data_IF_153907976823
#
_entry.id   IF_153907976823
#
_cell.length_a   1.000
_cell.length_b   1.000
_cell.length_c   1.000
_cell.angle_alpha   90.00
_cell.angle_beta   90.00
_cell.angle_gamma   90.00
#
_symmetry.space_group_name_H-M   'P 1'
#
loop_
_entity.id
_entity.type
_entity.pdbx_description
1 polymer ?
#
# COMPACT_ATOMS: atom_id res chain seq x y z
N UNK A 1 -19.23 18.96 -13.24
CA UNK A 1 -18.42 17.94 -13.68
C UNK A 1 -19.09 16.51 -12.58
N UNK A 2 -19.52 15.11 -13.24
CA UNK A 2 -19.64 14.40 -12.19
C UNK A 2 -18.76 13.60 -12.01
N UNK A 3 -18.09 14.09 -10.51
CA UNK A 3 -16.76 13.11 -10.12
C UNK A 3 -16.34 11.51 -10.68
N UNK A 4 -16.37 10.97 -11.95
CA UNK A 4 -16.64 9.88 -12.48
C UNK A 4 -14.83 9.59 -12.52
N UNK A 5 -14.30 8.91 -11.99
CA UNK A 5 -13.05 8.35 -12.10
C UNK A 5 -12.50 7.24 -12.84
N UNK A 6 -11.63 7.39 -13.54
CA UNK A 6 -11.51 5.77 -14.39
C UNK A 6 -10.29 5.34 -13.88
N UNK A 7 -9.82 4.35 -14.40
CA UNK A 7 -8.41 3.33 -14.20
C UNK A 7 -7.94 2.58 -15.38
N UNK A 8 -6.67 3.38 -15.51
CA UNK A 8 -5.99 3.01 -16.80
C UNK A 8 -4.55 3.00 -16.07
N UNK A 9 -3.65 2.38 -16.97
CA UNK A 9 -2.18 2.57 -16.53
C UNK A 9 -1.32 4.00 -17.53
N UNK A 10 -1.94 4.27 -18.93
CA UNK A 10 -1.40 5.33 -19.93
C UNK A 10 -3.05 5.61 -20.63
N UNK A 11 -3.36 7.24 -20.44
CA UNK A 11 -4.35 7.56 -21.36
C UNK A 11 -4.85 6.82 -22.67
N UNK A 12 -4.05 6.86 -23.59
CA UNK A 12 -3.81 7.01 -24.80
C UNK A 12 -3.04 5.77 -25.26
N UNK A 13 -2.38 4.98 -24.47
CA UNK A 13 -1.31 4.20 -25.07
C UNK A 13 -1.13 2.63 -24.36
N UNK A 14 -2.31 2.86 -23.05
CA UNK A 14 -1.95 1.53 -22.41
C UNK A 14 -3.29 1.84 -21.75
N UNK A 15 -4.20 2.06 -22.10
CA UNK A 15 -5.69 2.37 -21.17
C UNK A 15 -6.28 0.79 -20.92
N UNK A 16 -6.31 0.22 -21.23
CA UNK A 16 -6.33 -1.36 -21.25
C UNK A 16 -6.47 -1.62 -19.59
N UNK A 17 -7.44 -2.30 -18.77
CA UNK A 17 -7.70 -2.13 -17.34
C UNK A 17 -8.68 -3.70 -17.63
N UNK A 18 -8.77 -4.45 -16.42
CA UNK A 18 -9.95 -5.72 -15.89
C UNK A 18 -11.14 -4.64 -15.51
N UNK A 19 -11.37 -3.30 -15.43
CA UNK A 19 -12.28 -2.76 -14.33
C UNK A 19 -12.11 -1.08 -15.35
N UNK A 20 -13.34 -0.43 -15.61
CA UNK A 20 -12.53 1.08 -16.34
C UNK A 20 -13.13 1.84 -15.25
N UNK A 21 -14.14 1.85 -15.08
CA UNK A 21 -14.89 2.55 -13.67
C UNK A 21 -14.16 2.54 -11.97
N UNK A 22 -13.95 3.42 -11.70
CA UNK A 22 -13.59 3.27 -10.27
C UNK A 22 -14.47 2.40 -9.30
N UNK A 23 -15.84 3.27 -9.11
CA UNK A 23 -16.78 2.33 -9.03
C UNK A 23 -16.93 1.11 -9.29
N UNK A 24 -16.96 0.77 -10.30
CA UNK A 24 -16.81 -1.19 -10.73
C UNK A 24 -15.79 -1.64 -10.50
N UNK A 25 -14.54 -1.28 -10.03
CA UNK A 25 -13.44 -2.10 -9.78
C UNK A 25 -13.81 -1.84 -8.32
N UNK A 26 -14.05 -0.90 -7.75
CA UNK A 26 -14.52 -1.30 -6.07
C UNK A 26 -15.44 -2.11 -5.72
N UNK A 27 -16.53 -2.47 -6.38
CA UNK A 27 -17.80 -3.36 -6.92
C UNK A 27 -17.10 -4.90 -6.54
N UNK A 28 -15.97 -4.80 -7.21
CA UNK A 28 -15.55 -6.12 -7.79
C UNK A 28 -14.74 -6.78 -6.00
N UNK A 29 -13.88 -5.20 -6.04
CA UNK A 29 -12.96 -5.73 -4.41
C UNK A 29 -13.81 -6.44 -3.65
N UNK A 30 -15.12 -5.71 -3.43
CA UNK A 30 -16.23 -5.56 -2.43
C UNK A 30 -16.79 -7.19 -2.22
N UNK A 31 -17.33 -7.51 -3.74
CA UNK A 31 -17.87 -8.89 -3.72
C UNK A 31 -16.88 -9.28 -3.55
N UNK A 32 -15.58 -9.81 -4.06
CA UNK A 32 -14.62 -11.09 -3.58
C UNK A 32 -14.49 -10.56 -2.04
N UNK A 33 -14.68 -9.59 -1.20
CA UNK A 33 -13.94 -9.85 0.37
C UNK A 33 -15.31 -9.88 1.35
N UNK A 34 -16.59 -9.85 0.38
CA UNK A 34 -17.63 -10.58 1.39
C UNK A 34 -18.40 -12.25 0.67
N UNK A 35 -17.19 -12.88 -0.04
CA UNK A 35 -17.07 -13.96 -0.02
C UNK A 35 -16.15 -14.69 0.32
N UNK A 36 -14.85 -13.58 0.90
CA UNK A 36 -13.56 -14.02 1.69
C UNK A 36 -13.34 -13.28 3.24
N UNK A 37 -14.56 -13.46 3.83
CA UNK A 37 -14.67 -12.94 5.21
C UNK A 37 -13.72 -12.24 5.72
N UNK A 38 -12.48 -13.51 5.75
CA UNK A 38 -11.27 -13.75 6.42
C UNK A 38 -10.18 -13.40 5.69
N UNK A 39 -10.42 -12.94 4.55
CA UNK A 39 -9.11 -12.66 3.99
C UNK A 39 -8.02 -11.47 4.20
N UNK A 40 -6.70 -12.03 3.83
CA UNK A 40 -5.91 -11.08 4.22
C UNK A 40 -5.83 -9.63 4.17
N UNK A 41 -5.31 -8.82 4.59
CA UNK A 41 -5.59 -7.20 4.68
C UNK A 41 -5.02 -7.00 3.27
N UNK A 42 -6.56 -6.33 2.40
CA UNK A 42 -6.21 -5.75 1.01
C UNK A 42 -5.49 -4.16 0.68
N UNK A 43 -4.21 -4.39 0.18
CA UNK A 43 -3.77 -2.78 0.36
C UNK A 43 -4.50 -2.25 -0.92
N UNK A 44 -5.49 -1.39 -0.71
CA UNK A 44 -5.96 -0.41 -2.05
C UNK A 44 -5.26 0.75 -2.42
N UNK A 45 -4.02 0.57 -3.22
CA UNK A 45 -2.96 1.44 -3.68
C UNK A 45 -4.25 1.99 -4.61
N UNK A 46 -3.60 3.71 -4.94
CA UNK A 46 -4.29 4.73 -5.20
C UNK A 46 -3.54 5.44 -6.24
N UNK A 47 -3.25 5.81 -7.42
CA UNK A 47 -2.13 6.70 -7.98
C UNK A 47 -2.93 8.15 -8.90
N UNK A 48 -3.07 8.92 -8.44
CA UNK A 48 -3.38 9.88 -9.76
C UNK A 48 -2.27 9.99 -10.35
N UNK A 49 -2.51 10.27 -11.97
CA UNK A 49 -1.89 10.22 -13.08
C UNK A 49 -1.81 11.94 -13.46
N UNK A 50 -0.74 12.19 -13.24
CA UNK A 50 -0.11 13.76 -13.48
C UNK A 50 0.26 14.09 -15.01
N UNK A 51 1.24 12.82 -15.43
CA UNK A 51 2.50 13.60 -15.79
C UNK A 51 1.77 13.49 -17.32
N UNK A 52 2.32 14.30 -18.56
CA UNK A 52 1.58 14.82 -19.74
C UNK A 52 2.13 12.88 -20.33
N UNK A 53 2.29 12.22 -20.53
CA UNK A 53 2.42 10.46 -20.91
C UNK A 53 1.45 9.83 -20.26
N UNK A 54 0.96 9.98 -19.15
CA UNK A 54 0.32 9.38 -17.92
C UNK A 54 -1.54 9.58 -18.25
N UNK A 55 -1.53 10.93 -18.44
CA UNK A 55 -2.80 11.58 -18.56
C UNK A 55 -2.87 13.20 -19.15
N UNK A 56 -2.69 13.42 -20.69
CA UNK A 56 -2.63 14.60 -21.39
C UNK A 56 -2.98 15.76 -20.28
N UNK A 57 -4.71 15.74 -20.18
CA UNK A 57 -5.70 16.44 -19.82
C UNK A 57 -5.61 16.93 -18.21
N UNK A 58 -4.85 15.86 -17.35
CA UNK A 58 -4.91 16.02 -16.06
C UNK A 58 -3.39 16.89 -15.96
N UNK A 59 -2.64 16.46 -16.70
CA UNK A 59 -1.70 17.05 -16.85
C UNK A 59 -1.40 18.94 -17.45
N UNK A 60 -2.56 19.00 -18.08
CA UNK A 60 -2.46 19.95 -18.46
C UNK A 60 -3.40 21.50 -17.96
N UNK A 61 -4.74 20.87 -17.41
CA UNK A 61 -5.63 21.08 -16.39
C UNK A 61 -5.82 20.94 -15.62
N UNK A 62 -5.41 20.05 -14.71
CA UNK A 62 -5.54 18.90 -13.52
C UNK A 62 -4.73 20.03 -12.82
N UNK A 63 -5.57 19.83 -11.62
CA UNK A 63 -5.53 20.23 -9.86
C UNK A 63 -5.87 19.52 -9.05
N UNK A 64 -4.92 18.36 -8.65
CA UNK A 64 -5.55 17.46 -7.35
C UNK A 64 -5.62 18.41 -5.68
N UNK A 65 -6.84 18.34 -5.51
CA UNK A 65 -7.67 19.36 -4.31
C UNK A 65 -8.03 18.73 -3.27
N UNK A 66 -8.37 19.31 -1.77
CA UNK A 66 -8.97 18.01 -0.92
C UNK A 66 -10.52 17.42 -1.70
N UNK A 67 -11.21 18.32 -2.42
CA UNK A 67 -12.52 17.80 -3.02
C UNK A 67 -12.35 16.76 -3.57
N UNK A 68 -10.82 16.18 -4.35
CA UNK A 68 -10.97 14.94 -5.66
C UNK A 68 -10.86 13.80 -4.21
N UNK A 69 -10.15 14.12 -2.92
CA UNK A 69 -10.12 12.92 -1.74
C UNK A 69 -11.58 12.85 -1.35
N UNK A 70 -12.16 13.91 -0.82
CA UNK A 70 -13.46 13.86 -0.37
C UNK A 70 -14.09 12.47 -1.23
N UNK A 71 -14.16 13.18 -2.85
CA UNK A 71 -14.81 12.06 -3.72
C UNK A 71 -14.85 11.26 -3.77
N UNK A 72 -13.45 10.63 -3.40
CA UNK A 72 -13.12 9.59 -3.33
C UNK A 72 -13.17 8.73 -2.63
N UNK A 73 -13.15 9.13 -1.86
CA UNK A 73 -13.55 8.82 -0.02
C UNK A 73 -15.40 8.52 -0.02
N UNK A 74 -15.91 9.14 -0.53
CA UNK A 74 -17.31 9.28 -0.79
C UNK A 74 -17.71 7.67 -1.52
N UNK A 75 -16.84 7.89 -2.61
CA UNK A 75 -17.24 6.42 -3.58
C UNK A 75 -17.23 5.02 -3.28
N UNK A 76 -16.20 5.50 -2.12
CA UNK A 76 -15.47 3.73 -1.60
C UNK A 76 -16.71 3.54 -0.42
N UNK A 77 -17.11 4.51 0.40
CA UNK A 77 -18.16 4.62 1.68
C UNK A 77 -19.56 4.54 0.67
N UNK A 78 -19.26 4.28 -0.34
CA UNK A 78 -21.06 3.66 -1.23
C UNK A 78 -20.80 2.94 -1.13
N UNK A 79 -20.11 1.83 -1.63
CA UNK A 79 -19.58 0.54 -1.54
C UNK A 79 -19.38 -0.25 0.14
N UNK A 80 -18.87 0.40 0.49
CA UNK A 80 -17.86 -0.47 1.68
C UNK A 80 -18.41 -0.15 2.83
N UNK A 81 -18.80 -0.72 3.93
CA UNK A 81 -18.91 -0.22 5.17
C UNK A 81 -17.51 0.37 5.73
N UNK A 82 -17.33 1.70 6.68
CA UNK A 82 -16.22 2.08 7.16
C UNK A 82 -15.91 1.32 7.65
N UNK A 83 -16.15 0.41 8.59
CA UNK A 83 -15.52 -1.00 9.29
C UNK A 83 -15.00 -2.03 8.54
N UNK A 84 -15.39 -1.82 7.50
CA UNK A 84 -14.36 -2.68 6.53
C UNK A 84 -13.29 -2.28 6.25
N UNK A 85 -12.49 -0.80 7.03
CA UNK A 85 -11.10 -0.19 6.68
C UNK A 85 -10.58 -0.03 8.36
N UNK A 86 -8.75 -0.67 7.68
CA UNK A 86 -8.16 0.04 8.80
C UNK A 86 -7.56 1.70 8.59
N UNK A 87 -7.68 2.79 9.39
CA UNK A 87 -7.87 3.74 9.40
C UNK A 87 -6.66 4.22 9.78
N UNK A 88 -6.11 5.46 9.60
CA UNK A 88 -4.98 6.45 10.15
C UNK A 88 -5.25 6.47 11.48
N UNK A 89 -6.22 7.06 11.87
CA UNK A 89 -6.55 7.39 12.83
C UNK A 89 -6.24 6.07 14.12
N UNK A 90 -6.26 4.89 13.79
CA UNK A 90 -6.26 4.03 14.82
C UNK A 90 -4.83 3.40 14.89
N UNK A 91 -3.70 3.66 13.27
CA UNK A 91 -2.65 3.65 13.48
C UNK A 91 -1.95 4.97 14.71
N UNK A 92 -2.08 5.74 14.02
CA UNK A 92 -1.96 7.57 15.17
C UNK A 92 -2.08 6.91 16.89
N UNK A 93 -3.29 6.40 16.86
CA UNK A 93 -3.72 6.67 18.35
C UNK A 93 -3.59 7.96 19.16
N UNK A 94 -3.34 8.30 20.29
CA UNK A 94 -3.04 9.57 20.68
C UNK A 94 -1.55 10.31 20.43
N UNK A 95 -1.03 9.75 19.44
CA UNK A 95 -0.03 10.12 19.17
C UNK A 95 0.36 11.46 17.93
N UNK A 96 1.22 12.31 18.06
CA UNK A 96 0.85 13.90 17.45
C UNK A 96 0.97 13.40 16.03
N UNK A 97 1.52 12.46 15.76
CA UNK A 97 1.51 11.81 14.21
C UNK A 97 2.08 10.22 14.25
N UNK A 98 1.67 9.98 12.81
CA UNK A 98 1.49 8.28 12.30
C UNK A 98 2.85 7.72 12.30
N UNK A 99 3.75 8.34 12.14
CA UNK A 99 5.14 8.22 11.54
C UNK A 99 5.81 8.21 13.42
N UNK A 100 4.95 8.93 14.31
CA UNK A 100 5.56 9.14 15.98
C UNK A 100 5.67 7.50 16.25
N UNK A 101 3.95 7.53 15.85
CA UNK A 101 3.12 5.98 16.31
C UNK A 101 3.77 5.01 16.22
N UNK A 102 4.07 4.48 14.86
CA UNK A 102 5.03 3.44 14.23
C UNK A 102 6.21 3.17 15.10
N UNK A 103 7.30 4.50 15.43
CA UNK A 103 8.81 4.40 15.70
C UNK A 103 8.40 4.11 17.25
N UNK A 104 7.47 4.17 17.69
CA UNK A 104 7.18 4.00 19.29
C UNK A 104 6.83 2.62 19.06
N UNK A 105 5.91 2.03 18.32
CA UNK A 105 5.42 0.91 18.44
C UNK A 105 6.54 -0.61 18.16
N UNK A 106 7.78 0.64 17.04
CA UNK A 106 8.94 -0.69 16.79
C UNK A 106 9.28 -0.64 17.83
N UNK A 107 10.13 0.30 18.51
CA UNK A 107 10.80 0.48 19.88
C UNK A 107 10.10 -0.51 20.81
N UNK A 108 9.10 -0.74 21.31
CA UNK A 108 8.59 -1.43 22.00
C UNK A 108 8.53 -3.34 21.32
N UNK A 109 8.53 -3.41 20.29
CA UNK A 109 9.03 -4.26 19.63
C UNK A 109 9.92 -5.09 19.65
N UNK A 110 10.77 -4.22 19.34
CA UNK A 110 12.58 -4.78 19.78
C UNK A 110 12.78 -4.39 21.25
N UNK A 111 11.92 -4.41 21.90
CA UNK A 111 12.18 -4.81 23.37
C UNK A 111 11.09 -5.94 23.63
N UNK A 112 10.78 -6.88 23.05
CA UNK A 112 10.03 -7.72 23.47
C UNK A 112 8.60 -7.41 23.78
N UNK A 113 8.27 -6.27 24.00
CA UNK A 113 7.12 -5.98 24.15
C UNK A 113 5.96 -5.32 22.56
N UNK A 114 5.00 -6.64 22.42
CA UNK A 114 3.86 -6.84 21.57
C UNK A 114 2.83 -6.32 22.07
N UNK A 115 2.53 -5.47 22.71
CA UNK A 115 1.56 -4.88 22.98
C UNK A 115 0.33 -4.01 21.71
N UNK A 116 -0.32 -4.25 21.14
CA UNK A 116 -1.38 -3.74 20.65
C UNK A 116 -2.91 -3.01 20.94
N UNK A 117 -3.49 -2.22 20.34
CA UNK A 117 -4.61 -1.80 20.26
C UNK A 117 -4.41 0.20 20.65
N UNK A 118 -3.09 0.44 21.06
CA UNK A 118 -2.93 1.40 21.57
C UNK A 118 -2.22 3.01 20.72
N UNK A 119 -1.92 2.50 19.52
CA UNK A 119 -0.95 2.75 18.55
C UNK A 119 -0.24 2.16 17.69
N UNK A 120 -0.15 2.31 16.52
CA UNK A 120 1.16 1.28 15.70
C UNK A 120 -0.04 0.44 14.98
N UNK A 121 0.32 -0.30 13.63
CA UNK A 121 0.02 -1.26 12.97
C UNK A 121 -0.94 -2.67 13.94
N UNK A 122 -2.02 -2.95 13.23
CA UNK A 122 -2.65 -3.58 14.06
C UNK A 122 -1.85 -4.91 13.93
N UNK A 123 -1.89 -6.24 14.84
CA UNK A 123 -1.55 -7.88 14.23
C UNK A 123 -2.37 -7.95 13.35
N UNK A 124 -1.89 -8.97 12.83
CA UNK A 124 -2.31 -9.42 11.20
C UNK A 124 -4.07 -10.52 11.44
N UNK A 125 -4.06 -10.84 12.69
CA UNK A 125 -5.62 -11.43 13.08
C UNK A 125 -6.79 -10.44 13.72
N UNK A 126 -6.10 -9.41 13.87
CA UNK A 126 -7.15 -8.01 13.83
C UNK A 126 -7.59 -6.96 12.85
N UNK A 127 -6.78 -7.71 11.20
CA UNK A 127 -6.97 -7.09 10.27
C UNK A 127 -7.37 -8.05 9.08
N UNK A 128 -7.75 -9.06 9.60
CA UNK A 128 -8.15 -10.24 8.52
C UNK A 128 -9.54 -9.64 7.90
N UNK A 129 -10.10 -9.44 7.11
CA UNK A 129 -11.03 -9.00 6.31
C UNK A 129 -11.10 -7.27 6.48
N UNK A 130 -10.35 -6.82 6.26
CA UNK A 130 -10.00 -4.92 6.32
C UNK A 130 -8.83 -5.21 4.96
N UNK A 131 -9.34 -3.71 4.61
CA UNK A 131 -8.99 -2.90 3.63
C UNK A 131 -8.51 -1.42 4.36
N UNK A 132 -7.16 -1.49 3.39
CA UNK A 132 -6.20 -0.32 3.50
C UNK A 132 -6.33 1.10 2.68
N UNK A 133 -6.77 1.76 2.55
CA UNK A 133 -6.65 2.76 1.29
C UNK A 133 -5.31 3.49 1.37
N UNK A 134 -4.39 3.18 0.36
CA UNK A 134 -3.24 3.98 0.14
C UNK A 134 -3.02 5.03 -1.30
N UNK A 135 -2.83 6.37 -0.46
CA UNK A 135 -2.02 7.17 -1.71
C UNK A 135 -0.71 7.08 -2.36
N UNK A 136 -0.52 7.21 -3.55
CA UNK A 136 0.62 6.67 -4.02
C UNK A 136 1.32 8.41 -4.37
N UNK A 137 1.93 8.78 -3.20
CA UNK A 137 2.34 10.50 -3.77
C UNK A 137 4.06 10.38 -3.72
N UNK A 138 4.99 9.41 -4.11
CA UNK A 138 6.01 9.18 -4.54
C UNK A 138 7.24 9.93 -5.20
N UNK A 139 6.15 11.07 -6.15
CA UNK A 139 6.90 11.36 -7.28
C UNK A 139 6.15 12.87 -7.20
N UNK A 140 5.22 13.05 -7.00
CA UNK A 140 4.45 14.58 -7.65
C UNK A 140 4.58 14.94 -5.90
N UNK A 141 4.54 14.87 -4.57
CA UNK A 141 4.61 15.50 -3.63
C UNK A 141 3.17 16.52 -3.22
N UNK A 142 2.27 15.91 -3.77
CA UNK A 142 0.58 16.43 -4.07
C UNK A 142 -0.01 16.33 -2.44
N UNK A 143 0.60 15.70 -1.51
CA UNK A 143 0.08 15.67 -0.34
C UNK A 143 0.08 16.97 0.85
N UNK A 144 1.63 17.04 0.82
CA UNK A 144 2.56 18.41 1.20
C UNK A 144 1.62 19.57 1.64
N UNK A 145 1.15 20.08 0.79
CA UNK A 145 0.01 21.14 0.62
C UNK A 145 -1.24 20.92 1.08
N UNK A 146 -1.83 19.62 1.11
CA UNK A 146 -3.26 18.99 1.52
C UNK A 146 -3.47 18.81 2.40
N UNK A 147 -2.09 18.23 3.35
CA UNK A 147 -2.59 17.08 4.37
C UNK A 147 -3.07 17.94 5.84
N UNK A 148 -2.62 18.88 5.92
CA UNK A 148 -3.06 20.14 6.92
C UNK A 148 -4.43 20.64 7.00
N UNK A 149 -4.88 20.63 5.79
CA UNK A 149 -6.41 21.25 5.47
C UNK A 149 -7.34 20.38 5.03
N UNK A 150 -6.79 18.96 4.15
CA UNK A 150 -7.87 17.88 4.21
C UNK A 150 -8.10 16.70 4.75
N UNK A 151 -9.51 16.79 5.21
CA UNK A 151 -9.85 15.80 6.40
C UNK A 151 -9.56 14.05 6.19
N UNK A 152 -10.76 14.49 4.71
CA UNK A 152 -10.46 12.96 4.08
C UNK A 152 -9.12 12.18 3.87
N UNK A 153 -8.40 13.31 3.51
CA UNK A 153 -6.59 13.11 3.23
C UNK A 153 -5.76 12.15 4.52
N UNK A 154 -6.08 13.28 5.40
CA UNK A 154 -5.72 13.04 6.71
C UNK A 154 -6.16 11.36 7.14
N UNK A 155 -7.55 10.99 7.53
CA UNK A 155 -8.34 10.74 8.21
C UNK A 155 -8.37 9.28 7.77
N UNK A 156 -8.80 8.84 6.59
CA UNK A 156 -8.65 7.71 5.54
C UNK A 156 -7.65 7.39 4.59
N UNK A 157 -7.15 8.08 3.81
CA UNK A 157 -5.86 7.45 3.30
C UNK A 157 -4.40 7.52 3.83
N UNK A 158 -4.23 6.16 4.14
CA UNK A 158 -2.56 6.39 4.59
C UNK A 158 -1.69 6.69 3.14
N UNK A 159 -0.93 7.23 3.25
CA UNK A 159 0.42 8.09 2.28
C UNK A 159 1.49 7.34 2.24
N UNK A 160 1.81 6.59 1.14
CA UNK A 160 2.83 5.79 0.57
C UNK A 160 3.58 6.86 -0.26
N UNK A 161 4.69 7.03 0.69
CA UNK A 161 6.05 8.17 0.26
C UNK A 161 7.53 7.76 0.05
N UNK A 162 8.30 8.38 -0.67
CA UNK A 162 9.85 8.11 -0.50
C UNK A 162 10.71 8.90 1.12
N UNK A 163 10.00 9.63 1.46
CA UNK A 163 10.50 10.28 2.69
C UNK A 163 9.87 10.17 3.91
N UNK A 164 10.65 9.16 4.70
CA UNK A 164 10.74 8.37 5.78
C UNK A 164 9.98 9.13 7.06
N UNK A 165 10.70 10.59 7.10
CA UNK A 165 10.20 11.42 8.22
C UNK A 165 9.54 12.39 7.90
N UNK A 166 8.76 12.04 6.84
CA UNK A 166 7.05 12.55 7.19
C UNK A 166 6.43 12.48 8.35
N UNK A 167 5.54 13.31 8.68
CA UNK A 167 4.60 12.89 9.97
C UNK A 167 3.63 11.74 9.43
N UNK A 168 3.01 11.91 8.52
CA UNK A 168 1.92 11.49 7.50
C UNK A 168 2.60 10.13 6.94
N UNK A 169 4.18 9.69 7.09
CA UNK A 169 4.51 8.93 6.20
C UNK A 169 4.35 7.43 7.32
N UNK A 170 4.21 6.33 6.50
CA UNK A 170 3.16 5.06 6.93
C UNK A 170 3.83 3.76 5.82
N UNK A 171 3.41 4.08 5.02
CA UNK A 171 4.27 2.94 3.81
C UNK A 171 5.32 3.99 3.20
N UNK A 172 6.28 3.33 3.14
CA UNK A 172 7.52 3.73 2.17
C UNK A 172 7.81 2.91 0.59
N UNK A 173 7.48 4.05 -0.01
CA UNK A 173 7.66 3.57 -1.64
C UNK A 173 9.36 2.98 -1.92
N UNK A 174 10.11 1.86 -2.21
CA UNK A 174 11.42 1.80 -2.12
C UNK A 174 11.55 1.54 -3.77
N UNK A 175 11.84 2.99 -4.73
CA UNK A 175 11.82 2.79 -6.25
C UNK A 175 13.08 1.52 -6.30
N UNK A 176 14.01 1.55 -5.95
CA UNK A 176 15.15 0.70 -6.15
C UNK A 176 15.63 0.00 -4.83
N UNK A 177 15.48 -1.40 -4.97
CA UNK A 177 15.72 -2.60 -3.44
C UNK A 177 17.15 -2.71 -3.54
N UNK A 178 18.17 -2.37 -5.06
CA UNK A 178 20.01 -2.83 -5.27
C UNK A 178 20.37 -1.46 -4.51
N UNK A 179 19.90 -0.27 -4.64
CA UNK A 179 20.26 0.73 -4.19
C UNK A 179 19.47 1.72 -2.97
N UNK A 180 18.84 1.22 -2.58
CA UNK A 180 18.09 2.00 -1.25
C UNK A 180 18.04 1.45 -0.07
N UNK A 181 19.24 0.55 -0.14
CA UNK A 181 19.09 -0.48 1.39
C UNK A 181 18.92 0.29 3.11
N UNK A 182 19.57 1.63 2.68
CA UNK A 182 19.65 2.42 3.89
C UNK A 182 18.29 2.68 4.11
N UNK A 183 17.61 3.04 2.83
CA UNK A 183 15.91 3.39 2.82
C UNK A 183 15.50 2.47 3.51
N UNK A 184 15.72 1.41 2.75
CA UNK A 184 14.92 0.20 3.60
C UNK A 184 15.34 -0.25 4.90
N UNK A 185 15.95 -0.10 5.53
CA UNK A 185 16.64 -0.57 7.04
C UNK A 185 15.61 0.88 7.76
N UNK A 186 16.35 1.71 7.33
CA UNK A 186 15.70 2.65 8.32
C UNK A 186 14.17 3.29 8.36
N UNK A 187 13.34 2.67 7.27
CA UNK A 187 11.79 2.55 7.13
C UNK A 187 11.65 1.08 7.90
N UNK A 188 11.91 0.53 7.81
CA UNK A 188 11.64 -0.94 9.15
C UNK A 188 12.52 -0.86 10.74
N UNK A 189 13.40 -0.05 10.86
CA UNK A 189 13.27 0.77 12.43
C UNK A 189 12.04 1.76 12.93
N UNK A 190 11.63 2.41 11.56
CA UNK A 190 10.42 3.49 11.92
C UNK A 190 8.92 2.91 12.10
N UNK A 191 9.21 1.06 11.85
CA UNK A 191 8.08 0.65 12.22
C UNK A 191 7.26 0.65 10.43
N UNK A 192 7.55 1.16 9.43
CA UNK A 192 6.89 1.52 8.62
C UNK A 192 7.02 0.32 7.43
N UNK A 193 5.70 0.28 6.94
CA UNK A 193 5.02 -0.86 5.72
C UNK A 193 6.03 -0.26 4.06
N UNK A 194 7.03 -1.00 4.12
CA UNK A 194 8.09 -0.76 3.00
C UNK A 194 7.50 -1.98 1.63
N UNK A 195 7.00 -1.04 0.54
CA UNK A 195 6.76 -1.67 -0.64
C UNK A 195 7.62 -1.04 -1.75
N UNK A 196 7.84 -2.04 -2.82
CA UNK A 196 8.30 -1.78 -3.81
C UNK A 196 7.70 -2.26 -5.16
N UNK A 197 7.57 -1.56 -6.21
CA UNK A 197 6.82 -1.74 -7.87
C UNK A 197 8.28 -2.61 -8.41
N UNK A 198 8.03 -3.80 -8.98
CA UNK A 198 9.24 -4.31 -9.44
C UNK A 198 9.12 -3.63 -10.92
N UNK A 199 7.98 -3.25 -11.83
CA UNK A 199 8.21 -2.54 -13.49
C UNK A 199 8.03 -3.78 -14.58
N UNK A 200 7.89 -3.09 -15.48
CA UNK A 200 7.69 -3.33 -16.46
C UNK A 200 8.95 -3.50 -17.29
N UNK A 201 9.24 -4.54 -17.38
CA UNK A 201 10.35 -4.29 -18.84
C UNK A 201 12.36 -4.93 -17.98
N UNK A 202 12.25 -4.44 -16.96
CA UNK A 202 13.21 -3.96 -16.23
C UNK A 202 13.98 -5.36 -16.41
N UNK A 203 15.60 -4.79 -16.95
CA UNK A 203 15.96 -6.65 -17.21
C UNK A 203 16.75 -7.13 -15.45
N UNK A 204 16.44 -6.34 -14.64
CA UNK A 204 17.05 -6.51 -13.28
C UNK A 204 16.13 -7.20 -12.19
N UNK A 205 14.46 -6.79 -12.81
CA UNK A 205 13.61 -7.61 -12.19
C UNK A 205 13.38 -8.72 -11.15
N UNK A 206 14.15 -9.93 -11.64
CA UNK A 206 14.62 -10.84 -10.79
C UNK A 206 15.45 -10.65 -9.65
N UNK A 207 16.67 -9.55 -9.67
CA UNK A 207 17.69 -9.48 -8.93
C UNK A 207 16.61 -8.58 -8.06
N UNK A 208 15.70 -7.20 -8.03
CA UNK A 208 15.57 -7.33 -7.60
C UNK A 208 14.34 -7.20 -7.00
N UNK A 209 14.00 -8.64 -7.21
CA UNK A 209 12.59 -9.38 -6.53
C UNK A 209 13.62 -10.17 -5.49
N UNK A 210 14.91 -11.02 -5.39
CA UNK A 210 15.88 -11.52 -4.65
C UNK A 210 16.17 -10.51 -3.08
N UNK A 211 15.92 -9.20 -4.18
CA UNK A 211 17.17 -8.27 -2.75
C UNK A 211 15.96 -7.50 -1.93
N UNK A 212 14.61 -7.52 -2.45
CA UNK A 212 13.60 -7.36 -1.82
C UNK A 212 13.27 -8.69 -0.54
N UNK A 213 13.39 -9.78 -1.17
CA UNK A 213 12.92 -10.60 -0.51
C UNK A 213 14.04 -10.63 1.01
N UNK A 214 15.33 -10.43 0.07
CA UNK A 214 16.99 -10.73 1.20
C UNK A 214 16.27 -9.63 2.13
N UNK A 215 16.05 -8.69 1.94
CA UNK A 215 15.86 -7.17 3.12
C UNK A 215 14.33 -7.22 4.25
N UNK A 216 13.47 -8.46 3.32
CA UNK A 216 12.17 -8.17 4.18
C UNK A 216 10.73 -6.99 3.67
N UNK A 217 11.13 -6.76 2.59
CA UNK A 217 10.45 -5.86 1.66
C UNK A 217 8.74 -6.30 2.15
N UNK A 218 7.83 -5.73 2.46
CA UNK A 218 7.00 -6.07 3.23
C UNK A 218 5.43 -6.35 1.95
N UNK A 219 5.81 -5.48 0.87
CA UNK A 219 4.69 -5.50 -0.07
C UNK A 219 5.76 -5.67 -1.59
N UNK A 220 5.53 -6.60 -2.32
CA UNK A 220 6.16 -6.84 -3.65
C UNK A 220 4.94 -6.70 -4.53
N UNK A 221 5.00 -5.61 -5.83
CA UNK A 221 3.88 -5.49 -7.09
C UNK A 221 4.88 -5.41 -7.94
N UNK A 222 3.69 -5.85 -9.25
CA UNK A 222 4.49 -5.28 -10.14
C UNK A 222 2.85 -5.14 -11.30
N UNK A 223 3.04 -4.49 -12.37
CA UNK A 223 2.30 -4.17 -13.32
C UNK A 223 2.13 -5.27 -14.32
N UNK A 224 2.85 -6.00 -14.71
CA UNK A 224 3.47 -7.51 -15.43
C UNK A 224 2.44 -8.32 -15.10
N UNK A 225 1.09 -8.75 -16.19
CA UNK A 225 0.24 -9.47 -16.11
C UNK A 225 0.38 -10.82 -16.34
N UNK A 226 1.08 -11.33 -17.81
CA UNK A 226 1.86 -12.08 -17.69
C UNK A 226 3.00 -13.08 -16.98
N UNK A 227 2.53 -14.21 -16.41
CA UNK A 227 3.48 -14.76 -15.49
C UNK A 227 4.08 -16.53 -16.25
N UNK A 228 4.24 -16.18 -17.31
CA UNK A 228 4.94 -17.30 -18.28
C UNK A 228 6.04 -18.05 -18.08
N UNK A 229 6.31 -18.91 -16.94
CA UNK A 229 7.80 -19.80 -16.60
C UNK A 229 9.16 -19.05 -16.78
N UNK A 230 8.92 -17.95 -16.13
CA UNK A 230 9.95 -16.64 -15.85
C UNK A 230 10.66 -17.29 -14.31
N UNK A 231 11.96 -17.17 -14.26
CA UNK A 231 12.47 -17.76 -13.23
C UNK A 231 11.85 -16.32 -11.92
N UNK A 232 11.57 -15.88 -12.00
CA UNK A 232 10.59 -14.48 -11.27
C UNK A 232 9.25 -15.26 -10.59
N UNK A 233 8.15 -16.02 -12.13
CA UNK A 233 7.22 -16.51 -11.75
C UNK A 233 7.28 -17.65 -10.70
N UNK A 234 8.43 -18.75 -11.12
CA UNK A 234 8.70 -19.81 -10.75
C UNK A 234 9.26 -19.37 -8.89
N UNK A 235 10.45 -18.74 -8.70
CA UNK A 235 10.27 -18.00 -7.61
C UNK A 235 9.13 -17.85 -6.83
N UNK A 236 8.50 -16.60 -7.11
CA UNK A 236 7.26 -16.38 -6.71
C UNK A 236 6.36 -17.18 -6.11
N UNK A 237 5.97 -18.05 -7.26
CA UNK A 237 4.98 -19.42 -6.99
C UNK A 237 5.44 -20.21 -5.71
N UNK A 238 7.12 -20.45 -5.71
CA UNK A 238 8.09 -21.26 -4.84
C UNK A 238 7.48 -20.65 -3.28
N UNK A 239 8.05 -19.21 -3.44
CA UNK A 239 8.25 -18.80 -2.42
C UNK A 239 6.27 -18.33 -1.93
N UNK A 240 5.12 -18.02 -2.10
CA UNK A 240 3.87 -17.68 -2.28
C UNK A 240 3.04 -19.11 -2.76
N UNK A 241 2.49 -20.03 -2.04
CA UNK A 241 2.28 -21.19 -2.70
C UNK A 241 0.40 -20.56 -2.51
N UNK A 242 -0.45 -20.94 -3.27
CA UNK A 242 -1.61 -20.24 -3.60
C UNK A 242 -2.29 -20.86 -2.13
N UNK A 243 -1.80 -21.82 -1.03
CA UNK A 243 -2.37 -22.38 -0.23
C UNK A 243 -2.06 -20.99 1.10
N UNK A 244 -0.74 -20.49 0.70
CA UNK A 244 -0.41 -18.95 1.99
C UNK A 244 0.13 -17.98 1.13
N UNK A 245 -0.68 -17.18 0.53
CA UNK A 245 -0.44 -15.80 -0.06
C UNK A 245 0.72 -15.02 0.33
N UNK A 246 0.82 -15.27 2.28
CA UNK A 246 1.60 -14.48 2.89
C UNK A 246 2.49 -15.15 4.04
N UNK A 247 3.41 -14.88 4.28
CA UNK A 247 4.92 -15.41 4.84
C UNK A 247 5.22 -14.58 6.22
N UNK A 248 5.64 -14.88 6.94
CA UNK A 248 6.05 -14.80 8.12
C UNK A 248 7.46 -13.95 7.52
N UNK A 249 7.66 -12.50 7.81
CA UNK A 249 8.88 -11.46 7.36
C UNK A 249 10.40 -12.05 7.79
N UNK A 250 10.75 -12.56 7.16
CA UNK A 250 12.83 -13.04 7.40
C UNK A 250 13.37 -11.96 8.71
N UNK A 251 13.41 -10.84 8.11
CA UNK A 251 13.81 -9.76 8.99
C UNK A 251 13.76 -9.08 9.88
N UNK A 252 11.95 -9.20 9.85
CA UNK A 252 11.27 -8.62 10.51
C UNK A 252 10.10 -8.89 11.40
N UNK A 253 9.42 -10.40 11.11
CA UNK A 253 8.67 -10.95 12.16
C UNK A 253 9.51 -11.01 13.44
N UNK A 254 8.65 -11.16 14.43
CA UNK A 254 8.63 -11.75 15.44
C UNK A 254 8.83 -13.00 15.83
N UNK A 255 9.85 -14.21 16.71
CA UNK A 255 10.03 -15.22 16.90
C UNK A 255 9.15 -15.75 16.80
N UNK A 256 8.29 -15.74 17.21
CA UNK A 256 6.92 -16.41 17.23
C UNK A 256 6.22 -16.30 15.77
N UNK A 257 6.14 -15.75 15.03
CA UNK A 257 5.68 -15.78 13.41
C UNK A 257 6.17 -17.02 12.66
N UNK A 258 4.96 -17.69 12.96
CA UNK A 258 5.22 -19.06 11.80
C UNK A 258 4.29 -18.85 11.04
N UNK A 259 4.74 -19.16 9.59
CA UNK A 259 4.29 -19.06 8.58
C UNK A 259 3.06 -20.68 8.07
N UNK A 260 3.53 -21.56 8.91
CA UNK A 260 2.52 -22.43 8.64
C UNK A 260 1.12 -21.97 9.42
N UNK A 261 1.25 -22.10 10.28
CA UNK A 261 0.09 -21.32 11.00
C UNK A 261 -0.75 -20.36 10.00
N UNK A 262 -0.37 -19.70 9.59
CA UNK A 262 -0.65 -18.62 8.71
C UNK A 262 -2.16 -18.71 7.73
N UNK A 263 -1.94 -19.77 6.71
CA UNK A 263 -3.29 -20.10 5.88
C UNK A 263 -4.62 -19.95 6.24
N UNK A 264 -5.24 -19.67 5.61
CA UNK A 264 -6.91 -19.15 6.28
C UNK A 264 -7.40 -20.21 5.69
#
# INVERSE_FOLDING_TARGET
MKNHYVVYHMQFIDDKTNCYCFSDCLVRIYRWSQQNPKHYPIFLFIEIKQRFREDFLTALYGDVRCQHFESMKEQILRIFSIDSFILPELIRGHQTSINLALKKQRQDELNGNYSYGNYGWPPLFQSLGKILVSFIDDEHNLVVGLISTCESLSNFFFIAQTNINLPYASIINIRNPLINEQLIVASHMNGQISRVLLGYGDQQIFERYKQSRKYGIHIISTDYVQCDDTELCQSVKNDFPSSSPILCNTVLAPSFCNTTILSL
#
